data_IF_060326498898
#
_entry.id   IF_060326498898
#
_cell.length_a   1.000
_cell.length_b   1.000
_cell.length_c   1.000
_cell.angle_alpha   90.00
_cell.angle_beta   90.00
_cell.angle_gamma   90.00
#
_symmetry.space_group_name_H-M   'P 1'
#
loop_
_entity.id
_entity.type
_entity.pdbx_description
1 polymer ?
#
# COMPACT_ATOMS: atom_id res chain seq x y z
N UNK A 1 5.73 1.44 -35.40
CA UNK A 1 5.00 1.39 -34.41
C UNK A 1 4.64 2.68 -34.07
N UNK A 2 3.44 2.58 -34.09
CA UNK A 2 1.89 1.45 -33.06
C UNK A 2 2.26 2.10 -31.82
N UNK A 3 1.25 2.82 -31.20
CA UNK A 3 -0.78 2.82 -31.37
C UNK A 3 -0.93 3.85 -30.51
N UNK A 4 -1.61 4.87 -31.53
CA UNK A 4 -2.49 5.57 -30.66
C UNK A 4 -3.82 5.80 -31.30
N UNK A 5 -4.60 5.02 -29.75
CA UNK A 5 -6.00 4.80 -29.50
C UNK A 5 -6.60 5.85 -28.96
N UNK A 6 -7.21 7.23 -29.75
CA UNK A 6 -7.89 8.17 -29.40
C UNK A 6 -9.43 7.83 -30.18
N UNK A 7 -10.25 6.54 -29.64
CA UNK A 7 -11.37 6.48 -30.03
C UNK A 7 -12.43 7.49 -29.44
N UNK A 8 -12.05 8.57 -30.24
CA UNK A 8 -12.79 9.72 -30.35
C UNK A 8 -13.68 9.89 -31.48
N UNK A 9 -14.85 9.13 -31.56
CA UNK A 9 -16.12 9.10 -32.32
C UNK A 9 -16.73 10.80 -32.44
N UNK A 10 -15.60 11.33 -33.66
CA UNK A 10 -16.34 12.57 -33.87
C UNK A 10 -17.37 13.32 -33.79
N UNK A 11 -18.53 13.11 -33.22
CA UNK A 11 -19.45 13.72 -33.13
C UNK A 11 -19.32 15.28 -33.31
N UNK A 12 -19.24 15.53 -34.50
CA UNK A 12 -19.47 17.32 -34.66
C UNK A 12 -21.19 16.96 -34.17
N UNK A 13 -21.49 18.28 -33.62
CA UNK A 13 -23.04 18.27 -33.71
C UNK A 13 -22.98 19.75 -33.88
N UNK A 14 -23.40 20.27 -34.71
CA UNK A 14 -23.65 22.03 -35.09
C UNK A 14 -24.71 22.29 -34.25
N UNK A 15 -24.55 24.17 -33.84
CA UNK A 15 -25.23 25.09 -33.60
C UNK A 15 -26.65 24.70 -33.97
N UNK A 16 -27.30 23.75 -33.07
CA UNK A 16 -29.47 24.32 -33.72
C UNK A 16 -29.56 23.52 -33.47
N UNK A 17 -31.16 23.10 -32.61
CA UNK A 17 -32.13 21.95 -32.82
C UNK A 17 -32.68 21.50 -31.55
N UNK A 18 -33.21 22.08 -30.78
CA UNK A 18 -34.02 21.29 -29.68
C UNK A 18 -34.71 20.07 -30.24
N UNK A 19 -34.22 19.10 -29.77
CA UNK A 19 -35.17 17.69 -29.59
C UNK A 19 -34.89 17.33 -27.82
N UNK A 20 -36.23 16.88 -27.35
CA UNK A 20 -36.48 16.59 -25.77
C UNK A 20 -36.35 15.04 -25.81
N UNK A 21 -35.51 14.51 -25.06
CA UNK A 21 -35.67 12.80 -24.49
C UNK A 21 -34.49 12.63 -24.04
N UNK A 22 -32.81 12.90 -24.32
CA UNK A 22 -31.78 11.85 -24.24
C UNK A 22 -31.10 12.67 -23.39
N UNK A 23 -31.00 14.08 -22.47
CA UNK A 23 -30.84 15.12 -21.98
C UNK A 23 -30.66 14.76 -20.52
N UNK A 24 -30.06 13.76 -20.29
CA UNK A 24 -30.30 13.74 -18.45
C UNK A 24 -29.23 13.28 -17.85
N UNK A 25 -27.96 12.74 -18.38
CA UNK A 25 -26.92 11.84 -18.41
C UNK A 25 -25.62 12.75 -18.98
N UNK A 26 -25.60 13.49 -19.73
CA UNK A 26 -24.56 14.31 -20.16
C UNK A 26 -24.48 16.20 -19.86
N UNK A 27 -24.90 16.36 -18.86
CA UNK A 27 -24.79 17.26 -18.26
C UNK A 27 -23.81 17.40 -16.94
N UNK A 28 -22.36 17.95 -17.94
CA UNK A 28 -20.92 18.56 -16.96
C UNK A 28 -20.16 17.53 -17.02
N UNK A 29 -19.83 16.58 -17.93
CA UNK A 29 -18.69 15.98 -18.53
C UNK A 29 -17.69 16.56 -18.09
N UNK A 30 -17.41 17.73 -18.70
CA UNK A 30 -16.48 18.52 -18.61
C UNK A 30 -16.42 19.28 -17.19
N UNK A 31 -16.67 19.12 -16.25
CA UNK A 31 -16.78 19.41 -14.90
C UNK A 31 -16.34 18.37 -13.94
N UNK A 32 -16.74 17.38 -14.55
CA UNK A 32 -16.58 15.75 -14.12
C UNK A 32 -15.13 15.86 -14.19
N UNK A 33 -14.36 15.64 -15.42
CA UNK A 33 -13.16 15.67 -15.88
C UNK A 33 -12.35 16.62 -15.24
N UNK A 34 -12.59 18.17 -15.57
CA UNK A 34 -12.32 19.07 -14.30
C UNK A 34 -11.50 18.68 -13.14
N UNK A 35 -13.06 18.12 -12.54
CA UNK A 35 -12.95 17.93 -10.72
C UNK A 35 -11.74 16.20 -10.52
N UNK A 36 -11.72 15.27 -11.50
CA UNK A 36 -11.05 14.26 -11.50
C UNK A 36 -9.75 14.38 -11.96
N UNK A 37 -9.54 15.46 -12.71
CA UNK A 37 -8.27 15.63 -13.16
C UNK A 37 -7.60 16.16 -12.03
N UNK A 38 -8.02 17.45 -10.82
CA UNK A 38 -7.26 18.01 -10.22
C UNK A 38 -7.52 17.13 -8.54
N UNK A 39 -7.67 15.56 -8.62
CA UNK A 39 -7.35 14.53 -7.92
C UNK A 39 -8.93 14.97 -6.80
N UNK A 40 -9.77 15.37 -7.16
CA UNK A 40 -10.96 14.54 -6.66
C UNK A 40 -11.52 13.89 -5.53
N UNK A 41 -10.74 12.49 -6.37
CA UNK A 41 -10.37 11.16 -5.45
C UNK A 41 -9.49 10.97 -4.48
N UNK A 42 -8.26 12.02 -4.50
CA UNK A 42 -7.33 11.57 -3.67
C UNK A 42 -6.07 11.20 -4.72
N UNK A 43 -4.89 11.81 -5.50
CA UNK A 43 -4.15 11.68 -6.09
C UNK A 43 -3.15 10.42 -5.08
N UNK A 44 -3.80 9.71 -4.29
CA UNK A 44 -2.85 8.63 -3.60
C UNK A 44 -3.27 7.22 -3.65
N UNK A 45 -2.30 6.38 -3.53
CA UNK A 45 -2.84 4.95 -3.77
C UNK A 45 -2.39 4.33 -2.67
N UNK A 46 -3.10 3.46 -2.05
CA UNK A 46 -2.62 2.52 -0.74
C UNK A 46 -1.89 1.27 -1.04
N UNK A 47 -1.05 0.90 -0.28
CA UNK A 47 -0.49 -0.29 -0.87
C UNK A 47 -0.15 -1.14 0.23
N UNK A 48 -1.02 -2.80 0.59
CA UNK A 48 -0.58 -3.82 1.60
C UNK A 48 0.38 -4.17 1.48
N UNK A 49 1.21 -4.90 2.54
CA UNK A 49 2.40 -5.31 2.75
C UNK A 49 2.25 -6.45 3.34
N UNK A 50 2.68 -7.49 2.64
CA UNK A 50 2.81 -8.57 3.80
C UNK A 50 4.24 -9.24 3.41
N UNK A 51 4.22 -9.61 4.71
CA UNK A 51 5.62 -10.70 5.05
C UNK A 51 5.77 -12.11 5.43
N UNK A 52 6.74 -12.54 4.84
CA UNK A 52 7.29 -13.74 4.91
C UNK A 52 8.69 -13.61 4.85
N UNK A 53 9.65 -14.35 5.62
CA UNK A 53 10.69 -15.17 5.57
C UNK A 53 11.34 -16.94 5.47
N UNK A 54 12.45 -17.20 4.84
CA UNK A 54 12.67 -18.71 5.00
C UNK A 54 14.20 -18.46 5.21
N UNK A 55 14.59 -19.55 5.57
CA UNK A 55 15.84 -20.09 6.02
C UNK A 55 16.58 -18.74 7.09
N UNK A 56 15.42 -18.51 8.05
CA UNK A 56 16.19 -17.58 9.00
C UNK A 56 17.37 -18.02 10.18
N UNK A 57 18.23 -17.50 10.48
CA UNK A 57 18.87 -18.56 10.94
C UNK A 57 18.48 -18.94 12.94
N UNK A 58 19.09 -19.93 12.89
CA UNK A 58 18.45 -20.38 14.37
C UNK A 58 19.34 -19.62 15.49
N UNK A 59 18.23 -19.39 16.58
CA UNK A 59 19.32 -18.76 17.70
C UNK A 59 18.82 -19.61 18.93
N UNK A 60 17.76 -20.49 19.19
CA UNK A 60 17.48 -21.14 20.29
C UNK A 60 18.56 -22.38 20.05
N UNK A 61 18.91 -22.95 21.49
CA UNK A 61 19.70 -24.25 21.69
C UNK A 61 18.84 -25.33 21.46
N UNK A 62 17.16 -25.09 22.34
CA UNK A 62 16.56 -26.15 22.39
C UNK A 62 15.19 -26.27 21.70
N UNK A 63 14.64 -25.17 20.93
CA UNK A 63 13.53 -24.58 19.71
C UNK A 63 14.02 -24.86 18.77
N UNK A 64 13.14 -23.87 18.11
CA UNK A 64 13.64 -23.39 16.86
C UNK A 64 13.00 -22.09 17.61
N UNK A 65 13.99 -20.57 16.72
CA UNK A 65 13.89 -19.51 16.63
C UNK A 65 12.17 -19.35 16.34
N UNK A 66 11.47 -17.95 17.09
CA UNK A 66 9.82 -17.05 17.52
C UNK A 66 10.47 -15.76 17.00
N UNK A 67 10.29 -15.94 15.26
CA UNK A 67 10.53 -14.60 14.91
C UNK A 67 9.49 -13.70 14.75
N UNK A 68 9.90 -12.77 14.84
CA UNK A 68 8.70 -10.91 14.61
C UNK A 68 9.46 -9.90 13.99
N UNK A 69 8.74 -9.25 13.02
CA UNK A 69 9.08 -8.30 12.27
C UNK A 69 8.55 -6.85 12.56
N UNK A 70 9.76 -5.30 13.17
CA UNK A 70 9.92 -4.07 12.61
C UNK A 70 9.67 -3.34 11.82
N UNK A 71 8.85 -2.97 11.29
CA UNK A 71 8.45 -2.24 10.39
C UNK A 71 9.34 -0.56 10.77
N UNK A 72 10.05 -0.05 10.23
CA UNK A 72 10.52 1.34 10.25
C UNK A 72 10.48 2.12 8.82
N UNK A 73 10.17 3.74 8.83
CA UNK A 73 10.16 4.48 7.95
C UNK A 73 11.52 5.26 8.17
N UNK A 74 12.41 5.37 7.32
CA UNK A 74 13.54 5.83 7.69
C UNK A 74 13.10 7.71 7.09
N UNK A 75 13.41 8.64 7.95
CA UNK A 75 13.00 9.60 7.71
C UNK A 75 14.42 10.57 6.92
N UNK A 76 14.23 11.68 6.40
CA UNK A 76 15.43 12.22 5.94
C UNK A 76 16.64 12.77 6.27
N UNK A 77 16.19 12.82 8.08
CA UNK A 77 17.17 13.32 8.81
C UNK A 77 18.35 12.08 9.70
N UNK A 78 17.44 10.92 8.66
CA UNK A 78 18.45 9.54 9.05
C UNK A 78 17.58 8.36 10.53
N UNK A 79 16.42 9.33 11.07
CA UNK A 79 15.68 8.56 12.48
C UNK A 79 15.27 7.41 11.68
N UNK A 80 14.74 6.48 12.36
CA UNK A 80 13.79 5.42 12.24
C UNK A 80 12.64 5.89 12.84
N UNK A 81 11.55 5.65 12.27
CA UNK A 81 10.34 5.85 12.88
C UNK A 81 9.74 4.39 12.98
N UNK A 82 9.31 4.01 13.91
CA UNK A 82 8.62 2.55 14.28
C UNK A 82 7.10 2.46 13.71
N UNK A 83 6.91 2.14 12.88
CA UNK A 83 5.39 1.87 11.44
C UNK A 83 4.58 0.87 12.27
N UNK A 84 5.02 0.14 12.91
CA UNK A 84 4.41 -1.51 13.85
C UNK A 84 4.86 -2.46 13.84
N UNK A 85 4.73 -3.63 14.42
CA UNK A 85 5.25 -4.74 14.86
C UNK A 85 4.63 -5.69 13.90
N UNK A 86 4.66 -6.89 13.39
CA UNK A 86 4.13 -8.21 13.26
C UNK A 86 3.60 -8.78 14.67
N UNK A 87 2.87 -10.19 14.71
CA UNK A 87 2.85 -11.18 15.66
C UNK A 87 4.15 -11.97 15.64
N UNK A 88 4.50 -13.03 16.94
CA UNK A 88 5.06 -13.42 17.05
C UNK A 88 4.95 -15.04 16.36
N UNK A 89 5.17 -15.59 15.35
CA UNK A 89 5.34 -16.58 14.96
C UNK A 89 6.01 -17.47 15.96
N UNK A 90 5.32 -18.72 16.32
CA UNK A 90 6.30 -19.64 17.09
C UNK A 90 6.99 -20.81 16.56
N UNK A 91 8.53 -20.82 16.95
CA UNK A 91 9.31 -22.24 16.43
C UNK A 91 9.39 -22.77 14.75
N UNK A 92 9.51 -21.10 14.32
CA UNK A 92 9.31 -21.20 12.87
C UNK A 92 10.55 -20.66 12.59
N UNK A 93 11.46 -21.30 11.26
CA UNK A 93 12.80 -20.55 10.59
C UNK A 93 12.27 -20.26 9.34
N UNK A 94 10.85 -20.40 9.01
CA UNK A 94 10.40 -20.07 7.52
C UNK A 94 8.73 -19.29 7.80
N UNK A 95 8.87 -17.82 9.08
CA UNK A 95 7.32 -17.58 9.18
C UNK A 95 6.84 -16.90 7.97
N UNK A 96 5.23 -16.61 7.99
CA UNK A 96 4.59 -16.37 7.62
C UNK A 96 3.71 -15.26 8.48
N UNK A 97 3.94 -13.94 7.73
CA UNK A 97 3.10 -13.55 9.22
C UNK A 97 1.89 -12.50 8.58
N UNK A 98 0.42 -12.78 9.07
CA UNK A 98 -0.95 -12.42 8.97
C UNK A 98 -0.79 -11.12 8.97
N UNK A 99 -0.49 -10.03 9.67
CA UNK A 99 -0.30 -8.91 10.08
C UNK A 99 -0.07 -8.17 8.64
N UNK A 100 -1.08 -7.49 8.21
CA UNK A 100 -0.66 -6.26 7.15
C UNK A 100 -0.54 -4.81 7.08
N UNK A 101 0.72 -4.44 6.76
CA UNK A 101 0.53 -2.75 6.81
C UNK A 101 -0.01 -1.99 5.17
N UNK A 102 -0.81 -1.50 5.60
CA UNK A 102 -1.30 -0.41 4.71
C UNK A 102 -0.34 0.83 4.81
N UNK A 103 0.75 0.95 3.85
CA UNK A 103 1.30 2.45 3.32
C UNK A 103 0.83 3.34 2.22
N UNK A 104 0.32 4.21 2.51
CA UNK A 104 0.22 5.28 1.28
C UNK A 104 1.59 5.49 0.53
N UNK A 105 1.23 5.03 -0.37
CA UNK A 105 2.14 5.16 -1.87
C UNK A 105 2.60 6.76 -2.61
N UNK A 106 3.31 7.44 -2.63
CA UNK A 106 3.83 8.82 -2.71
C UNK A 106 4.83 8.66 -4.20
N UNK A 107 4.83 8.85 -5.24
CA UNK A 107 5.44 8.45 -6.45
C UNK A 107 6.29 9.53 -6.41
N UNK A 108 6.45 10.58 -6.10
CA UNK A 108 7.54 11.98 -6.03
C UNK A 108 8.18 11.86 -4.52
N UNK A 109 7.97 11.07 -4.04
CA UNK A 109 9.00 10.69 -3.02
C UNK A 109 9.76 9.43 -2.91
N UNK A 110 10.84 9.36 -2.20
CA UNK A 110 11.75 8.13 -1.89
C UNK A 110 11.23 7.75 -0.41
N UNK A 111 10.22 6.49 -0.55
CA UNK A 111 10.01 5.90 0.99
C UNK A 111 10.69 4.99 1.83
N UNK A 112 11.64 5.22 2.07
CA UNK A 112 12.79 4.00 2.66
C UNK A 112 12.26 3.09 3.86
N UNK A 113 11.79 2.14 3.72
CA UNK A 113 11.17 1.06 4.61
C UNK A 113 12.04 0.36 4.83
N UNK A 114 12.62 0.06 6.54
CA UNK A 114 13.88 -1.12 7.17
C UNK A 114 13.14 -1.96 8.16
N UNK A 115 13.04 -2.87 6.96
CA UNK A 115 12.49 -4.38 7.95
C UNK A 115 13.46 -4.82 9.12
N UNK A 116 13.40 -5.43 10.50
CA UNK A 116 14.03 -5.54 11.06
C UNK A 116 13.75 -6.79 11.82
N UNK A 117 14.09 -8.02 11.37
CA UNK A 117 13.76 -9.34 11.96
C UNK A 117 14.48 -9.32 13.50
N UNK A 118 13.16 -9.99 14.64
CA UNK A 118 13.83 -10.22 15.65
C UNK A 118 13.35 -11.98 16.38
N UNK A 119 14.02 -12.36 17.30
CA UNK A 119 14.02 -13.55 17.28
C UNK A 119 13.40 -13.45 19.39
N UNK A 120 12.40 -13.89 19.10
CA UNK A 120 11.71 -13.14 20.51
C UNK A 120 12.13 -14.21 21.62
N UNK A 121 12.82 -14.48 22.55
CA UNK A 121 12.81 -15.35 23.46
C UNK A 121 11.64 -16.18 24.11
N UNK A 122 11.68 -17.22 24.12
CA UNK A 122 10.65 -18.13 24.78
C UNK A 122 10.05 -17.90 25.87
N UNK A 123 10.86 -16.60 27.32
CA UNK A 123 10.72 -16.19 28.45
C UNK A 123 9.87 -15.12 28.02
N UNK A 124 9.67 -14.49 27.16
CA UNK A 124 8.91 -13.11 26.69
C UNK A 124 7.44 -13.48 26.02
N UNK A 125 7.11 -14.63 25.89
CA UNK A 125 5.79 -14.86 25.30
C UNK A 125 4.71 -14.46 26.39
N UNK A 126 4.67 -14.79 27.33
CA UNK A 126 3.83 -14.51 28.26
C UNK A 126 3.82 -12.77 29.04
N UNK A 127 4.80 -11.89 28.06
CA UNK A 127 4.47 -10.34 29.29
C UNK A 127 3.29 -9.62 28.66
N UNK A 128 2.57 -9.58 29.63
CA UNK A 128 1.77 -8.54 28.97
C UNK A 128 2.32 -6.72 28.49
N UNK A 129 2.25 -6.58 27.45
CA UNK A 129 2.71 -5.34 27.13
C UNK A 129 1.71 -4.76 27.12
N UNK A 130 2.07 -3.29 27.81
CA UNK A 130 1.67 -2.81 28.74
C UNK A 130 1.38 -1.29 28.26
#
# INVERSE_FOLDING_TARGET
MGNCCSDVSGGQSAVGGSTSSLAAKAANDAVDAFLKSRGYNGLFSQIELSLSAENLRDRDVLSKSDPMVVLYMKGSDGSLQELGRTEVVLNSLSPKWIRKYMVTYQFEMVQNLVFRVYDVDTQFHNVDVK
#
